data_IF_950301016903
#
_entry.id   IF_950301016903
#
_cell.length_a   1.000
_cell.length_b   1.000
_cell.length_c   1.000
_cell.angle_alpha   90.00
_cell.angle_beta   90.00
_cell.angle_gamma   90.00
#
_symmetry.space_group_name_H-M   'P 1'
#
loop_
_entity.id
_entity.type
_entity.pdbx_description
1 polymer ?
#
# COMPACT_ATOMS: atom_id res chain seq x y z
N UNK A 1 6.88 -5.58 25.74
CA UNK A 1 6.90 -6.43 25.23
C UNK A 1 7.08 -6.83 23.51
N UNK A 2 8.45 -8.16 23.07
CA UNK A 2 8.19 -8.15 21.66
C UNK A 2 7.82 -9.03 20.89
N UNK A 3 6.42 -8.11 19.70
CA UNK A 3 5.97 -8.97 19.13
C UNK A 3 6.10 -9.43 17.55
N UNK A 4 6.55 -9.96 16.86
CA UNK A 4 6.42 -9.87 15.21
C UNK A 4 5.22 -9.89 14.68
N UNK A 5 5.20 -9.10 13.46
CA UNK A 5 3.81 -8.90 12.94
C UNK A 5 4.15 -8.47 11.40
N UNK A 6 3.50 -9.08 10.24
CA UNK A 6 3.62 -8.65 9.03
C UNK A 6 2.57 -8.22 8.29
N UNK A 7 3.32 -6.68 7.44
CA UNK A 7 2.36 -6.53 6.68
C UNK A 7 2.33 -6.34 5.43
N UNK A 8 1.37 -6.53 4.67
CA UNK A 8 1.10 -6.47 3.43
C UNK A 8 0.29 -5.55 2.67
N UNK A 9 0.76 -5.01 1.41
CA UNK A 9 0.19 -3.91 0.45
C UNK A 9 0.29 -4.07 -1.07
N UNK A 10 -1.23 -4.09 -1.62
CA UNK A 10 -0.83 -4.16 -2.98
C UNK A 10 -1.08 -2.99 -3.65
N UNK A 11 -0.40 -1.43 -4.17
CA UNK A 11 -0.56 -0.33 -4.31
C UNK A 11 -1.86 -0.37 -5.58
N UNK A 12 -2.20 0.80 -6.25
CA UNK A 12 -2.89 0.66 -7.27
C UNK A 12 -2.44 0.80 -8.24
N UNK A 13 -0.99 0.78 -8.76
CA UNK A 13 -0.06 0.49 -9.69
C UNK A 13 -0.08 -0.73 -10.13
N UNK A 14 -0.64 -1.70 -8.98
CA UNK A 14 -0.59 -3.61 -9.53
C UNK A 14 0.52 -3.58 -10.00
N UNK A 15 1.72 -3.31 -9.15
CA UNK A 15 2.86 -3.51 -9.76
C UNK A 15 4.13 -5.18 -8.84
N UNK A 16 3.25 -5.28 -8.19
CA UNK A 16 3.53 -6.26 -7.27
C UNK A 16 2.88 -6.33 -5.53
N UNK A 17 3.07 -7.25 -5.19
CA UNK A 17 2.88 -7.64 -4.04
C UNK A 17 4.19 -7.18 -2.49
N UNK A 18 4.09 -5.84 -1.88
CA UNK A 18 4.60 -5.75 -0.73
C UNK A 18 4.70 -6.81 0.65
N UNK A 19 5.43 -7.29 1.11
CA UNK A 19 5.77 -7.68 2.47
C UNK A 19 6.55 -7.17 3.18
N UNK A 20 6.45 -7.09 4.55
CA UNK A 20 6.95 -6.19 5.50
C UNK A 20 7.14 -6.72 6.80
N UNK A 21 8.11 -8.10 7.14
CA UNK A 21 8.29 -8.70 8.94
C UNK A 21 8.53 -7.18 9.72
N UNK A 22 7.88 -6.93 10.84
CA UNK A 22 8.10 -5.89 11.71
C UNK A 22 8.22 -6.51 13.05
N UNK A 23 9.13 -5.99 13.74
CA UNK A 23 9.33 -5.84 15.20
C UNK A 23 9.00 -5.44 15.81
N UNK A 24 7.34 -5.32 16.86
CA UNK A 24 6.86 -4.46 17.77
C UNK A 24 7.36 -4.42 18.88
N UNK A 25 7.72 -3.47 19.89
CA UNK A 25 8.01 -3.41 21.39
C UNK A 25 6.97 -2.38 21.76
N UNK A 26 6.01 -3.11 22.31
CA UNK A 26 4.63 -2.73 23.21
C UNK A 26 4.78 -1.89 24.33
N UNK A 27 6.18 -1.85 24.89
CA UNK A 27 6.26 -0.84 26.00
C UNK A 27 6.77 0.90 25.19
N UNK A 28 6.78 1.04 24.00
CA UNK A 28 7.12 1.60 23.42
C UNK A 28 6.28 2.44 22.24
N UNK A 29 5.75 4.04 22.23
CA UNK A 29 5.30 4.15 21.39
C UNK A 29 5.86 3.48 19.32
N UNK A 30 7.25 4.93 19.77
CA UNK A 30 7.61 4.52 18.71
C UNK A 30 8.93 3.01 18.79
N UNK A 31 8.54 2.17 18.95
CA UNK A 31 9.25 1.23 19.52
C UNK A 31 9.25 -0.15 18.47
N UNK A 32 9.77 0.24 16.95
CA UNK A 32 9.67 -1.30 16.01
C UNK A 32 10.94 -0.95 15.36
N UNK A 33 10.98 -2.26 14.58
CA UNK A 33 12.19 -2.44 13.78
C UNK A 33 11.64 -3.15 12.51
N UNK A 34 12.32 -2.74 11.08
CA UNK A 34 11.76 -3.65 9.83
C UNK A 34 12.80 -4.99 9.92
N UNK A 35 12.73 -6.36 10.03
CA UNK A 35 13.21 -6.97 10.30
C UNK A 35 14.09 -7.99 8.37
N UNK A 36 13.14 -7.73 7.94
CA UNK A 36 12.93 -8.07 6.61
C UNK A 36 11.95 -7.71 5.81
N UNK A 37 11.76 -7.39 4.21
CA UNK A 37 11.58 -6.59 3.55
C UNK A 37 11.19 -7.36 2.09
N UNK A 38 10.36 -7.70 1.76
CA UNK A 38 10.21 -8.00 0.09
C UNK A 38 9.43 -7.19 -0.92
N UNK A 39 9.56 -7.60 -1.77
CA UNK A 39 8.46 -7.29 -3.42
C UNK A 39 8.22 -8.72 -4.26
N UNK A 40 7.24 -8.77 -4.22
CA UNK A 40 7.22 -9.74 -5.16
C UNK A 40 6.31 -9.33 -6.58
N UNK A 41 6.86 -8.80 -7.50
CA UNK A 41 6.03 -8.41 -8.87
C UNK A 41 4.91 -9.40 -9.08
N UNK A 42 3.95 -8.83 -10.03
CA UNK A 42 2.53 -9.44 -10.16
C UNK A 42 3.25 -10.19 -11.87
N UNK A 43 2.95 -11.49 -12.65
CA UNK A 43 3.45 -11.60 -13.47
C UNK A 43 2.40 -10.72 -14.59
N UNK A 44 2.74 -10.47 -15.99
CA UNK A 44 1.91 -9.48 -17.07
C UNK A 44 0.38 -9.98 -16.65
N UNK A 45 0.22 -11.39 -16.87
CA UNK A 45 -1.37 -11.71 -16.76
C UNK A 45 -1.64 -11.67 -15.58
N UNK A 46 -1.25 -11.40 -14.75
CA UNK A 46 -2.08 -11.17 -12.88
C UNK A 46 -2.18 -9.56 -13.22
N UNK A 47 -1.29 -8.65 -13.47
CA UNK A 47 -1.51 -7.33 -13.49
C UNK A 47 -2.80 -7.16 -14.33
N UNK A 48 -2.99 -7.86 -15.53
CA UNK A 48 -3.65 -7.37 -16.52
C UNK A 48 -5.10 -8.06 -16.17
N UNK A 49 -4.92 -9.24 -15.55
CA UNK A 49 -6.46 -9.45 -15.00
C UNK A 49 -6.78 -8.70 -13.40
N UNK A 50 -6.07 -8.44 -12.92
CA UNK A 50 -6.51 -7.35 -11.81
C UNK A 50 -6.67 -5.72 -12.31
N UNK A 51 -5.73 -5.18 -12.98
CA UNK A 51 -6.79 -3.88 -14.08
C UNK A 51 -7.85 -3.93 -14.61
N UNK A 52 -8.27 -4.80 -15.35
CA UNK A 52 -9.43 -5.50 -15.97
C UNK A 52 -10.26 -5.44 -14.82
N UNK A 53 -10.46 -5.33 -14.05
CA UNK A 53 -11.52 -5.50 -12.30
C UNK A 53 -11.66 -4.03 -12.23
N UNK A 54 -10.76 -3.63 -12.21
CA UNK A 54 -10.47 -1.87 -11.88
C UNK A 54 -11.48 -0.79 -12.77
N UNK A 55 -11.72 -1.37 -14.26
CA UNK A 55 -12.16 -0.65 -15.47
C UNK A 55 -13.42 -0.60 -15.15
N UNK A 56 -14.43 0.86 -15.01
CA UNK A 56 -15.98 0.48 -15.29
C UNK A 56 -16.99 -0.23 -16.17
N UNK A 57 -17.27 -0.90 -15.48
CA UNK A 57 -18.44 -1.92 -16.46
C UNK A 57 -18.09 -2.82 -17.21
N UNK A 58 -17.03 -3.47 -16.50
CA UNK A 58 -15.99 -4.63 -17.58
C UNK A 58 -15.94 -6.06 -16.88
N UNK A 59 -15.80 -5.67 -15.25
CA UNK A 59 -15.96 -6.82 -14.39
C UNK A 59 -17.54 -7.17 -13.89
N UNK A 60 -17.66 -8.70 -13.66
CA UNK A 60 -18.42 -9.45 -13.36
C UNK A 60 -18.51 -9.76 -11.85
N UNK A 61 -19.55 -9.80 -11.02
CA UNK A 61 -19.33 -10.47 -9.72
C UNK A 61 -18.34 -11.27 -9.73
N UNK A 62 -18.58 -12.51 -10.54
CA UNK A 62 -17.87 -13.88 -10.37
C UNK A 62 -16.56 -13.79 -10.53
N UNK A 63 -15.71 -13.08 -11.43
CA UNK A 63 -14.37 -12.44 -11.61
C UNK A 63 -13.57 -11.69 -10.36
N UNK A 64 -14.66 -10.61 -9.76
CA UNK A 64 -14.04 -10.15 -8.60
C UNK A 64 -13.99 -11.37 -7.58
N UNK A 65 -15.12 -12.17 -7.62
CA UNK A 65 -14.75 -13.34 -6.52
C UNK A 65 -14.01 -14.38 -6.53
N UNK A 66 -13.54 -14.49 -8.19
CA UNK A 66 -12.78 -15.57 -7.83
C UNK A 66 -11.11 -14.86 -7.81
N UNK A 67 -10.71 -13.85 -7.98
CA UNK A 67 -9.74 -12.53 -7.73
C UNK A 67 -9.57 -12.63 -6.25
N UNK A 68 -10.24 -12.08 -5.77
CA UNK A 68 -10.10 -12.09 -3.93
C UNK A 68 -9.89 -13.64 -3.83
N UNK A 69 -10.25 -14.66 -4.11
CA UNK A 69 -9.11 -15.77 -3.34
C UNK A 69 -8.28 -15.90 -3.93
N UNK A 70 -8.15 -15.57 -5.40
CA UNK A 70 -6.72 -16.15 -5.94
C UNK A 70 -5.35 -15.22 -5.13
N UNK A 71 -5.77 -13.76 -5.26
CA UNK A 71 -4.85 -12.84 -4.44
C UNK A 71 -4.92 -13.45 -2.81
N UNK A 72 -5.90 -14.23 -2.17
CA UNK A 72 -5.18 -14.19 -0.89
C UNK A 72 -4.27 -15.56 -1.19
N UNK A 73 -3.99 -16.43 -2.14
CA UNK A 73 -3.46 -17.54 -2.31
C UNK A 73 -2.28 -16.77 -2.86
N UNK A 74 -1.79 -15.26 -3.37
CA UNK A 74 -0.84 -15.19 -3.83
C UNK A 74 0.17 -14.40 -2.28
N UNK A 75 -0.70 -13.65 -1.74
CA UNK A 75 -0.53 -13.12 -0.32
C UNK A 75 -0.06 -13.80 0.63
N UNK A 76 -0.43 -14.56 1.08
CA UNK A 76 -0.04 -15.79 1.71
C UNK A 76 1.15 -16.51 1.11
N UNK A 77 1.37 -16.67 -0.14
CA UNK A 77 1.90 -17.19 -0.40
C UNK A 77 3.71 -16.34 -0.38
N UNK A 78 3.10 -15.01 -0.40
CA UNK A 78 4.39 -13.81 -0.45
C UNK A 78 5.01 -13.83 1.21
N UNK A 79 4.15 -14.22 2.14
CA UNK A 79 4.22 -14.16 3.80
C UNK A 79 5.42 -15.33 4.23
N UNK A 80 5.00 -16.36 3.41
CA UNK A 80 5.65 -17.29 3.37
C UNK A 80 7.42 -17.62 2.77
N UNK A 81 7.18 -16.47 1.85
CA UNK A 81 8.40 -16.42 0.88
C UNK A 81 9.27 -15.36 2.26
N UNK A 82 9.11 -14.27 2.59
CA UNK A 82 9.49 -13.37 3.31
C UNK A 82 10.00 -14.38 4.77
N UNK A 83 9.09 -14.67 5.38
CA UNK A 83 9.45 -15.64 6.50
C UNK A 83 10.48 -16.56 6.25
N UNK A 84 10.55 -17.49 5.07
CA UNK A 84 11.28 -18.02 4.71
C UNK A 84 12.71 -17.30 5.01
N UNK A 85 13.20 -16.12 4.09
CA UNK A 85 14.05 -15.12 3.95
C UNK A 85 14.33 -14.48 5.23
N UNK A 86 13.87 -14.45 6.17
CA UNK A 86 13.52 -13.87 7.16
C UNK A 86 14.78 -15.12 8.25
N UNK A 87 14.29 -16.71 8.10
CA UNK A 87 15.06 -17.74 8.79
C UNK A 87 13.58 -17.68 10.00
N UNK A 88 12.62 -17.36 9.82
CA UNK A 88 11.58 -16.76 11.10
C UNK A 88 10.45 -18.10 10.98
N UNK A 89 10.04 -18.63 11.60
CA UNK A 89 8.93 -19.73 11.64
C UNK A 89 7.33 -19.03 11.73
N UNK A 90 6.31 -19.24 10.66
CA UNK A 90 5.39 -18.69 11.13
C UNK A 90 4.58 -18.44 12.51
N UNK A 91 4.74 -19.35 13.22
CA UNK A 91 4.40 -19.74 14.24
C UNK A 91 4.86 -18.70 15.51
N UNK A 92 5.76 -17.68 15.37
CA UNK A 92 6.75 -16.52 16.05
C UNK A 92 5.72 -15.77 15.43
N UNK A 93 4.74 -16.00 14.83
CA UNK A 93 4.25 -14.00 14.08
C UNK A 93 3.03 -14.21 14.77
N UNK A 94 2.64 -13.14 15.19
CA UNK A 94 1.49 -12.91 16.02
C UNK A 94 0.44 -12.50 15.18
N UNK A 95 0.44 -11.97 14.19
CA UNK A 95 -0.57 -11.42 13.10
C UNK A 95 0.02 -10.83 11.96
N UNK A 96 -0.83 -11.06 10.85
CA UNK A 96 -0.98 -10.33 9.53
C UNK A 96 -1.59 -9.21 9.55
N UNK A 97 -1.49 -8.16 9.31
CA UNK A 97 -2.25 -6.91 9.06
C UNK A 97 -2.38 -6.43 7.42
N UNK A 98 -2.98 -6.84 6.42
CA UNK A 98 -3.34 -7.06 5.18
C UNK A 98 -4.29 -6.25 4.42
N UNK A 99 -3.53 -4.96 3.55
CA UNK A 99 -4.34 -4.65 3.07
C UNK A 99 -4.97 -4.59 1.72
N UNK A 100 -5.16 -5.94 0.87
CA UNK A 100 -5.46 -6.25 -0.06
C UNK A 100 -4.86 -5.56 -1.53
N UNK A 101 -5.49 -6.02 -2.25
CA UNK A 101 -5.62 -4.80 -3.69
C UNK A 101 -6.99 -4.30 -3.47
N UNK A 102 -7.05 -2.78 -3.60
CA UNK A 102 -8.12 -1.88 -3.85
C UNK A 102 -8.46 -1.90 -5.19
N UNK A 103 -10.08 -2.35 -5.85
CA UNK A 103 -10.25 -2.49 -6.62
C UNK A 103 -11.19 -0.75 -7.22
N UNK A 104 -12.22 -0.92 -6.11
CA UNK A 104 -12.38 0.24 -6.60
C UNK A 104 -12.85 1.52 -4.98
N UNK A 105 -12.62 2.45 -5.19
CA UNK A 105 -12.83 3.38 -3.81
C UNK A 105 -13.77 4.63 -3.97
N UNK A 106 -14.72 5.15 -3.02
CA UNK A 106 -15.56 6.23 -2.96
C UNK A 106 -15.39 6.70 -2.15
N UNK A 107 -14.43 7.70 -1.99
CA UNK A 107 -13.92 8.50 -0.81
C UNK A 107 -15.93 8.40 0.15
N UNK A 108 -15.42 8.22 1.37
CA UNK A 108 -16.75 8.84 2.62
C UNK A 108 -17.89 7.97 2.11
N UNK A 109 -18.04 6.70 1.24
CA UNK A 109 -19.47 6.45 1.02
C UNK A 109 -19.00 4.69 0.65
N UNK A 110 -17.97 4.02 -0.27
CA UNK A 110 -17.78 3.19 -0.29
C UNK A 110 -16.78 2.58 -0.77
N UNK A 111 -15.78 1.47 0.12
CA UNK A 111 -14.62 0.94 -0.97
C UNK A 111 -15.06 -0.39 -0.85
N UNK A 112 -13.95 -0.79 -1.78
CA UNK A 112 -13.75 -2.55 -1.87
C UNK A 112 -12.04 -2.89 -2.40
N UNK A 113 -11.25 -3.57 -1.41
CA UNK A 113 -9.74 -4.10 -1.44
C UNK A 113 -10.90 -5.67 -1.52
N UNK A 114 -10.05 -6.34 -2.36
CA UNK A 114 -9.96 -8.21 -2.23
C UNK A 114 -8.45 -8.93 -1.82
N UNK A 115 -8.61 -9.79 -1.89
CA UNK A 115 -7.62 -10.71 -0.99
C UNK A 115 -8.04 -11.52 0.04
N UNK A 116 -8.66 -12.24 0.01
CA UNK A 116 -8.92 -13.05 0.97
C UNK A 116 -8.54 -13.52 2.42
N UNK A 117 -8.58 -12.54 3.20
CA UNK A 117 -8.14 -13.20 4.73
C UNK A 117 -8.10 -13.79 5.34
N UNK A 118 -9.65 -14.88 5.18
CA UNK A 118 -9.59 -16.45 5.52
C UNK A 118 -8.54 -17.27 4.88
N UNK A 119 -8.21 -17.11 3.36
CA UNK A 119 -7.57 -17.65 2.94
C UNK A 119 -5.71 -17.60 3.35
N UNK A 120 -5.78 -16.38 3.78
CA UNK A 120 -4.02 -15.70 3.99
C UNK A 120 -3.94 -16.27 5.76
N UNK A 121 -4.90 -15.92 6.00
CA UNK A 121 -4.87 -17.17 7.46
C UNK A 121 -4.62 -18.85 7.75
N UNK A 122 -5.18 -19.17 6.86
CA UNK A 122 -5.37 -20.79 6.85
C UNK A 122 -4.27 -21.70 6.13
N UNK A 123 -3.88 -20.49 4.78
CA UNK A 123 -2.37 -20.90 3.87
C UNK A 123 -1.54 -20.19 5.11
N UNK A 124 -1.01 -19.66 5.84
CA UNK A 124 -0.03 -18.97 6.55
C UNK A 124 0.07 -19.72 8.39
N UNK A 125 -1.15 -20.30 8.54
CA UNK A 125 -1.79 -20.13 10.00
C UNK A 125 -1.54 -19.38 10.98
N UNK A 126 -1.09 -18.05 10.40
CA UNK A 126 -0.86 -16.79 11.22
C UNK A 126 -2.46 -16.11 11.20
N UNK A 127 -2.67 -15.54 12.28
CA UNK A 127 -4.04 -14.33 12.68
C UNK A 127 -3.90 -13.67 11.16
N UNK A 128 -4.75 -13.40 10.62
CA UNK A 128 -5.12 -12.56 9.81
C UNK A 128 -5.95 -10.84 9.73
N UNK A 129 -5.70 -9.82 9.84
CA UNK A 129 -6.58 -8.61 9.94
C UNK A 129 -6.41 -8.06 8.78
N UNK A 130 -7.47 -7.82 8.13
CA UNK A 130 -7.76 -6.66 6.97
C UNK A 130 -8.79 -5.87 6.62
N UNK A 131 -9.36 -5.41 5.53
CA UNK A 131 -10.36 -4.54 5.56
C UNK A 131 -10.17 -3.06 6.33
N UNK A 132 -8.92 -2.47 6.25
CA UNK A 132 -8.91 -1.51 7.19
C UNK A 132 -9.91 -0.14 6.70
N UNK A 133 -9.85 -0.05 5.50
CA UNK A 133 -10.76 1.22 4.91
C UNK A 133 -12.44 1.10 5.10
N UNK A 134 -12.35 0.04 5.20
CA UNK A 134 -14.49 0.09 5.80
C UNK A 134 -14.28 0.48 6.90
N UNK A 135 -13.70 0.32 7.86
CA UNK A 135 -13.40 0.74 9.40
C UNK A 135 -13.29 2.02 9.30
N UNK A 136 -13.04 2.50 8.65
CA UNK A 136 -12.21 4.39 8.88
C UNK A 136 -13.86 4.74 8.10
N UNK A 137 -14.10 4.09 7.09
CA UNK A 137 -16.04 4.61 6.28
C UNK A 137 -17.09 4.91 7.32
N UNK A 138 -16.88 3.23 7.65
CA UNK A 138 -17.74 3.27 8.89
C UNK A 138 -18.12 4.13 10.01
N UNK A 139 -16.91 4.90 10.90
CA UNK A 139 -17.10 5.72 11.75
C UNK A 139 -16.79 7.35 11.00
N UNK A 140 -17.46 7.71 9.76
CA UNK A 140 -17.50 8.64 8.91
C UNK A 140 -16.21 9.27 8.56
N UNK A 141 -14.99 8.46 8.16
CA UNK A 141 -13.57 8.38 7.72
C UNK A 141 -13.77 8.72 6.07
N UNK A 142 -12.73 9.29 5.77
CA UNK A 142 -13.05 8.58 3.76
C UNK A 142 -12.31 7.66 3.31
N UNK A 143 -12.06 6.52 4.22
CA UNK A 143 -11.15 5.30 4.04
C UNK A 143 -10.05 5.73 3.41
N UNK A 144 -9.13 6.47 3.35
CA UNK A 144 -7.82 7.14 3.05
C UNK A 144 -7.83 8.59 3.18
N UNK A 145 -6.18 8.73 3.62
CA UNK A 145 -5.10 8.33 3.32
C UNK A 145 -5.10 7.90 4.96
N UNK A 146 -4.60 6.28 5.23
CA UNK A 146 -3.99 6.34 6.98
C UNK A 146 -3.06 5.95 7.18
N UNK A 147 -2.23 6.17 6.11
CA UNK A 147 -0.96 6.44 6.25
C UNK A 147 -0.24 7.24 7.61
N UNK A 148 -1.34 8.52 7.46
CA UNK A 148 -0.95 9.59 7.98
C UNK A 148 -1.23 9.48 9.86
N UNK A 149 -1.66 8.63 10.05
CA UNK A 149 -1.37 8.31 11.49
C UNK A 149 0.06 7.56 12.05
N UNK A 150 0.43 6.58 11.47
CA UNK A 150 1.98 6.39 11.39
C UNK A 150 3.12 7.63 11.48
N UNK A 151 2.80 8.36 10.55
CA UNK A 151 3.64 9.77 10.21
C UNK A 151 3.64 10.37 11.83
N UNK A 152 2.50 10.41 12.17
CA UNK A 152 2.61 11.10 13.25
C UNK A 152 2.88 10.60 15.09
N UNK A 153 2.71 9.14 14.70
CA UNK A 153 3.17 8.23 15.58
C UNK A 153 4.96 8.75 15.46
N UNK A 154 5.43 8.67 14.31
CA UNK A 154 6.93 8.99 14.01
C UNK A 154 7.53 10.27 14.34
N UNK A 155 6.51 11.60 13.84
CA UNK A 155 7.20 12.98 13.67
C UNK A 155 6.87 13.32 14.74
N UNK A 156 5.48 13.24 14.99
CA UNK A 156 4.38 14.11 15.63
C UNK A 156 4.90 14.72 17.10
N UNK A 157 5.97 13.96 17.64
CA UNK A 157 6.37 14.34 19.17
C UNK A 157 7.40 15.75 18.50
N UNK A 158 7.92 15.76 17.21
CA UNK A 158 9.05 16.58 16.76
C UNK A 158 8.12 18.33 17.26
N UNK A 159 9.40 18.81 17.65
CA UNK A 159 9.48 20.48 17.64
C UNK A 159 9.29 21.11 16.76
N UNK A 160 9.82 20.38 15.31
CA UNK A 160 9.70 20.83 13.84
C UNK A 160 8.97 20.38 13.56
N UNK A 161 8.09 21.64 12.38
CA UNK A 161 6.97 21.04 11.59
C UNK A 161 7.85 20.03 10.40
N UNK A 162 6.95 19.16 10.35
CA UNK A 162 7.75 17.66 9.16
C UNK A 162 6.45 17.92 8.28
N UNK A 163 6.92 18.03 7.16
CA UNK A 163 5.97 17.62 6.01
C UNK A 163 6.77 15.88 5.36
N UNK A 164 6.02 14.90 5.51
CA UNK A 164 5.99 13.45 5.24
C UNK A 164 5.54 13.52 3.67
N UNK A 165 6.55 13.83 2.33
CA UNK A 165 5.66 13.61 0.65
C UNK A 165 5.82 12.07 0.56
N UNK A 166 4.90 11.53 0.40
CA UNK A 166 4.52 10.37 -0.46
C UNK A 166 4.43 10.01 -2.21
N UNK A 167 5.33 9.97 -2.99
CA UNK A 167 5.15 10.33 -4.62
C UNK A 167 5.09 8.73 -5.29
N UNK A 168 3.60 8.52 -5.31
CA UNK A 168 2.87 7.48 -6.42
C UNK A 168 2.62 7.46 -7.26
N UNK A 169 1.47 6.76 -7.34
CA UNK A 169 0.75 7.42 -8.29
C UNK A 169 -0.02 8.47 -8.08
N UNK A 170 -0.45 8.83 -7.28
CA UNK A 170 -0.86 9.85 -6.58
C UNK A 170 -0.12 10.43 -5.51
N UNK A 171 0.36 12.13 -5.52
CA UNK A 171 1.04 12.36 -4.46
C UNK A 171 0.24 12.71 -3.22
N UNK A 172 1.10 12.60 -2.28
CA UNK A 172 0.26 13.12 -1.00
C UNK A 172 1.02 13.33 0.03
N UNK A 173 0.65 14.39 0.88
CA UNK A 173 1.58 14.65 1.85
C UNK A 173 0.91 14.66 3.44
N UNK A 174 1.27 14.47 4.36
CA UNK A 174 1.24 14.38 5.56
C UNK A 174 2.17 15.54 6.10
N UNK A 175 1.13 16.34 7.29
CA UNK A 175 2.27 17.71 8.10
C UNK A 175 1.78 17.26 9.26
N UNK A 176 3.42 16.77 10.58
CA UNK A 176 3.01 16.65 11.64
C UNK A 176 4.07 17.44 12.28
N UNK A 177 4.01 17.17 13.71
CA UNK A 177 5.13 18.05 14.44
C UNK A 177 4.57 19.58 14.53
N UNK A 178 5.38 20.18 15.29
CA UNK A 178 5.45 21.33 16.13
C UNK A 178 4.56 21.86 17.52
N UNK A 179 4.79 22.77 17.51
CA UNK A 179 3.64 23.27 19.00
C UNK A 179 2.37 22.37 19.03
N UNK A 180 2.49 21.73 20.28
CA UNK A 180 1.12 20.88 20.28
C UNK A 180 -0.24 21.52 20.55
N UNK A 181 -0.02 22.87 20.30
CA UNK A 181 -1.35 23.34 20.84
C UNK A 181 -2.00 23.99 19.19
N UNK A 182 -1.23 23.52 18.31
CA UNK A 182 -1.88 23.73 17.09
C UNK A 182 -1.71 22.80 15.81
N UNK A 183 -3.21 22.70 15.82
CA UNK A 183 -4.08 21.95 14.87
C UNK A 183 -3.13 19.91 14.58
N UNK A 184 -4.38 19.37 14.68
CA UNK A 184 -4.44 18.03 14.30
C UNK A 184 -3.72 18.15 13.14
N UNK A 185 -2.39 17.08 12.83
CA UNK A 185 -2.15 16.73 11.49
C UNK A 185 -2.87 16.56 10.08
N UNK A 186 -2.52 17.52 9.32
CA UNK A 186 -2.65 17.42 7.94
C UNK A 186 -2.67 16.77 7.06
N UNK A 187 -3.18 15.93 6.83
CA UNK A 187 -2.76 15.43 5.44
C UNK A 187 -4.07 15.38 4.13
N UNK A 188 -3.56 15.17 2.71
CA UNK A 188 -4.23 15.61 1.84
C UNK A 188 -3.80 15.28 0.39
N UNK A 189 -4.46 14.80 -0.52
CA UNK A 189 -3.51 14.66 -2.04
C UNK A 189 -3.11 15.75 -2.83
N UNK A 190 -1.97 15.59 -3.19
CA UNK A 190 -1.19 16.85 -3.59
C UNK A 190 -1.62 17.23 -5.21
N UNK A 191 -2.32 15.61 -5.92
CA UNK A 191 -2.52 15.58 -7.26
C UNK A 191 -1.78 14.11 -7.75
N UNK A 192 -1.63 14.23 -8.82
CA UNK A 192 -0.56 12.73 -9.77
C UNK A 192 0.25 13.37 -9.19
N UNK A 193 1.16 12.21 -8.60
CA UNK A 193 2.75 11.57 -8.59
C UNK A 193 3.17 11.36 -10.31
N UNK A 194 3.79 10.16 -9.78
CA UNK A 194 3.99 8.78 -11.24
C UNK A 194 3.30 8.65 -12.28
N UNK A 195 2.10 8.56 -11.86
CA UNK A 195 0.60 8.33 -12.79
C UNK A 195 1.05 8.22 -14.36
N UNK A 196 1.23 10.27 -14.33
CA UNK A 196 1.23 10.77 -15.53
C UNK A 196 2.44 10.28 -16.30
N UNK A 197 3.78 10.35 -15.56
CA UNK A 197 5.06 9.79 -16.47
C UNK A 197 5.22 8.91 -16.37
N UNK A 198 4.41 7.28 -15.86
CA UNK A 198 4.33 6.45 -16.22
C UNK A 198 3.81 6.29 -17.46
N UNK A 199 2.23 6.66 -18.01
CA UNK A 199 1.57 6.59 -18.91
C UNK A 199 2.26 7.27 -20.09
N UNK A 200 2.69 8.33 -19.75
CA UNK A 200 3.65 9.27 -20.77
C UNK A 200 5.14 8.37 -21.61
N UNK A 201 5.14 7.53 -20.44
CA UNK A 201 6.83 6.60 -21.09
C UNK A 201 6.25 5.32 -21.95
N UNK A 202 4.95 4.50 -21.02
CA UNK A 202 4.87 3.49 -21.90
C UNK A 202 4.47 4.20 -23.12
N UNK A 203 3.32 4.88 -23.21
CA UNK A 203 3.32 5.40 -24.80
C UNK A 203 3.80 5.76 -25.58
N UNK A 204 5.19 6.56 -25.41
CA UNK A 204 6.06 6.99 -26.03
C UNK A 204 7.37 5.70 -25.75
N UNK A 205 7.43 4.85 -25.12
CA UNK A 205 8.24 3.60 -25.83
C UNK A 205 7.40 2.47 -26.07
N UNK A 206 6.51 2.60 -26.57
CA UNK A 206 5.57 1.32 -26.94
C UNK A 206 5.51 0.12 -25.85
N UNK A 207 5.45 0.62 -24.59
CA UNK A 207 5.82 -0.47 -23.47
C UNK A 207 6.79 -1.05 -23.28
N UNK A 208 7.91 -0.87 -23.18
CA UNK A 208 9.03 -1.29 -23.20
C UNK A 208 9.72 -0.51 -21.87
N UNK A 209 9.47 0.57 -21.64
CA UNK A 209 9.95 0.65 -20.09
C UNK A 209 8.05 1.44 -19.49
N UNK A 210 8.01 1.40 -17.79
CA UNK A 210 6.30 1.59 -17.37
C UNK A 210 6.95 2.72 -16.95
N UNK A 211 7.96 3.19 -15.88
CA UNK A 211 8.47 4.65 -15.74
C UNK A 211 9.14 4.75 -16.40
N UNK A 212 10.26 6.15 -16.07
CA UNK A 212 11.06 6.94 -15.96
C UNK A 212 12.31 6.72 -14.66
N UNK A 213 13.13 5.60 -15.34
CA UNK A 213 13.97 5.28 -14.55
C UNK A 213 15.08 6.48 -13.74
N UNK A 214 15.68 6.52 -13.03
CA UNK A 214 15.76 7.84 -12.07
C UNK A 214 15.56 9.16 -12.70
N UNK A 215 14.43 9.54 -13.48
CA UNK A 215 14.50 10.75 -13.97
C UNK A 215 15.14 10.93 -14.90
N UNK A 216 15.69 9.96 -16.02
CA UNK A 216 16.63 10.27 -17.25
C UNK A 216 15.70 10.82 -18.36
N UNK A 217 14.47 10.78 -18.71
CA UNK A 217 14.35 11.02 -19.77
C UNK A 217 13.54 12.49 -19.08
N UNK A 218 13.31 12.63 -18.37
CA UNK A 218 12.86 14.17 -17.34
C UNK A 218 14.16 14.64 -17.53
N UNK A 219 14.78 14.85 -17.31
CA UNK A 219 16.44 15.32 -17.46
C UNK A 219 16.74 15.34 -18.18
N UNK A 220 17.34 14.94 -20.07
CA UNK A 220 17.08 15.20 -20.78
C UNK A 220 15.86 16.40 -21.73
N UNK A 221 14.54 16.17 -21.14
CA UNK A 221 14.22 17.44 -21.62
C UNK A 221 14.19 18.71 -21.48
N UNK A 222 13.29 19.61 -22.03
CA UNK A 222 12.67 21.07 -21.60
C UNK A 222 11.23 21.29 -21.25
N UNK A 223 10.99 21.71 -19.99
CA UNK A 223 9.96 21.96 -19.54
C UNK A 223 9.61 23.03 -20.28
N UNK A 224 8.19 22.97 -20.51
CA UNK A 224 6.76 23.88 -21.72
C UNK A 224 6.41 24.62 -20.63
N UNK A 225 6.41 25.58 -20.33
CA UNK A 225 5.56 26.47 -19.10
C UNK A 225 4.39 26.86 -19.78
N UNK A 226 3.66 26.16 -20.93
CA UNK A 226 2.54 26.71 -21.34
C UNK A 226 1.18 25.61 -21.27
N UNK A 227 1.80 24.14 -20.95
CA UNK A 227 1.03 23.05 -21.06
C UNK A 227 0.70 22.76 -19.20
#
# INVERSE_FOLDING_TARGET
MERLAVGLMSGTSVDGIDAALVRLNLDSPLGFSLEEFITIPYTAEERAAILSLCEPGRASVSEICAMNFRLGELFASAVLELLRKAGISPEKVEVIGSHGQTIWHIPGEATLQIGEPAVIANRTGILTVADFRPADIAVGGQGAPLVPYLDEILFGTSRETTAVQNIGGIGNVTVVGGNADQVPWIAFDTGPGNMIIDAVMSAITGGAARFDQDGEMAAKGQVQESL
#
